data_IF_680498543508
#
_entry.id   IF_680498543508
#
_cell.length_a   1.000
_cell.length_b   1.000
_cell.length_c   1.000
_cell.angle_alpha   90.00
_cell.angle_beta   90.00
_cell.angle_gamma   90.00
#
_symmetry.space_group_name_H-M   'P 1'
#
loop_
_entity.id
_entity.type
_entity.pdbx_description
1 polymer ?
#
# COMPACT_ATOMS: atom_id res chain seq x y z
N UNK A 1 28.44 -48.16 -56.01
CA UNK A 1 28.21 -46.82 -55.14
C UNK A 1 28.17 -47.18 -53.80
N UNK A 2 29.65 -46.52 -53.04
CA UNK A 2 29.43 -46.56 -51.94
C UNK A 2 29.08 -45.10 -51.12
N UNK A 3 28.21 -45.93 -50.15
CA UNK A 3 27.75 -45.29 -48.80
C UNK A 3 29.19 -44.30 -47.95
N UNK A 4 28.71 -43.27 -48.13
CA UNK A 4 29.49 -42.45 -46.87
C UNK A 4 28.94 -42.30 -45.41
N UNK A 5 29.88 -43.12 -44.52
CA UNK A 5 29.36 -43.06 -43.05
C UNK A 5 29.57 -41.37 -42.78
N UNK A 6 29.23 -40.74 -41.81
CA UNK A 6 29.50 -39.44 -41.25
C UNK A 6 29.80 -39.77 -39.87
N UNK A 7 30.82 -39.45 -39.50
CA UNK A 7 31.03 -39.80 -37.79
C UNK A 7 30.42 -38.31 -36.93
N UNK A 8 30.14 -38.48 -35.97
CA UNK A 8 29.54 -37.62 -35.42
C UNK A 8 30.31 -37.11 -34.03
N UNK A 9 31.13 -36.22 -33.95
CA UNK A 9 31.71 -36.06 -32.81
C UNK A 9 31.19 -35.62 -31.39
N UNK A 10 31.79 -36.38 -30.55
CA UNK A 10 31.11 -36.82 -28.99
C UNK A 10 31.70 -35.04 -28.53
N UNK A 11 31.54 -34.01 -27.71
CA UNK A 11 31.90 -32.67 -27.08
C UNK A 11 31.62 -33.46 -25.89
N UNK A 12 32.50 -33.74 -25.01
CA UNK A 12 32.88 -33.85 -23.58
C UNK A 12 32.24 -32.69 -22.50
N UNK A 13 30.92 -33.25 -21.98
CA UNK A 13 30.28 -32.03 -20.78
C UNK A 13 31.58 -31.76 -19.76
N UNK A 14 32.11 -30.99 -19.83
CA UNK A 14 32.82 -30.60 -18.30
C UNK A 14 31.97 -30.32 -17.46
N UNK A 15 32.58 -30.93 -16.27
CA UNK A 15 31.48 -30.09 -15.10
C UNK A 15 32.63 -29.62 -14.68
N UNK A 16 32.19 -28.32 -14.15
CA UNK A 16 32.32 -27.26 -13.72
C UNK A 16 32.24 -27.13 -12.07
N UNK A 17 32.67 -27.85 -10.87
CA UNK A 17 32.72 -27.92 -9.49
C UNK A 17 32.73 -26.59 -9.01
N UNK A 18 31.95 -26.05 -8.62
CA UNK A 18 32.07 -24.83 -7.94
C UNK A 18 32.26 -24.86 -6.22
N UNK A 19 33.72 -24.45 -6.00
CA UNK A 19 33.98 -24.38 -4.22
C UNK A 19 33.13 -23.41 -3.99
N UNK A 20 32.61 -23.16 -2.64
CA UNK A 20 31.78 -22.56 -2.18
C UNK A 20 32.48 -21.77 -1.03
N UNK A 21 33.12 -20.62 -1.19
CA UNK A 21 33.81 -20.08 -0.14
C UNK A 21 33.11 -19.69 1.02
N UNK A 22 32.95 -20.20 2.10
CA UNK A 22 32.71 -19.19 3.38
C UNK A 22 33.02 -18.51 3.97
N UNK A 23 33.23 -17.61 3.79
CA UNK A 23 33.63 -15.97 4.31
C UNK A 23 32.79 -15.81 5.84
N UNK A 24 33.41 -16.66 6.92
CA UNK A 24 32.83 -16.10 8.49
C UNK A 24 34.01 -14.85 8.79
N UNK A 25 33.45 -13.65 8.72
CA UNK A 25 34.07 -12.56 9.84
C UNK A 25 33.36 -11.99 10.87
N UNK A 26 34.09 -11.91 11.90
CA UNK A 26 33.43 -11.87 13.36
C UNK A 26 33.18 -10.83 13.74
N UNK A 27 32.11 -10.96 14.94
CA UNK A 27 32.05 -10.32 16.12
C UNK A 27 33.00 -9.65 16.89
N UNK A 28 33.23 -8.53 17.09
CA UNK A 28 33.71 -7.78 17.73
C UNK A 28 33.24 -6.34 18.19
N UNK A 29 32.84 -6.84 19.42
CA UNK A 29 32.27 -5.41 20.37
C UNK A 29 33.53 -4.42 20.94
N UNK A 30 33.00 -3.22 20.91
CA UNK A 30 33.35 -2.00 22.42
C UNK A 30 32.58 -0.81 22.18
N UNK A 31 32.40 -0.24 23.44
CA UNK A 31 31.24 0.91 23.79
C UNK A 31 31.58 2.23 23.88
N UNK A 32 30.74 3.30 23.71
CA UNK A 32 30.58 4.07 24.54
C UNK A 32 30.77 5.38 24.04
N UNK A 33 29.83 6.67 23.49
CA UNK A 33 29.92 7.87 24.31
C UNK A 33 28.14 8.17 24.36
N UNK A 34 27.95 8.75 25.33
CA UNK A 34 26.92 9.58 25.27
C UNK A 34 27.37 11.24 25.16
N UNK A 35 26.44 11.74 24.44
CA UNK A 35 26.21 12.81 24.38
C UNK A 35 25.01 13.58 23.22
N UNK A 36 24.10 13.91 24.35
CA UNK A 36 22.57 15.11 23.84
C UNK A 36 23.02 16.09 22.80
N UNK A 37 22.68 16.37 21.72
CA UNK A 37 22.07 17.57 20.80
C UNK A 37 20.80 17.43 21.23
N UNK A 38 20.03 18.28 21.82
CA UNK A 38 18.25 18.75 21.71
C UNK A 38 18.63 19.70 21.50
N UNK A 39 18.00 20.33 20.01
CA UNK A 39 17.20 21.47 19.76
C UNK A 39 16.27 21.39 18.09
N UNK A 40 14.94 21.59 18.34
CA UNK A 40 14.73 22.70 17.60
C UNK A 40 14.90 22.39 16.00
N UNK A 41 13.26 22.65 15.28
CA UNK A 41 12.60 23.20 15.02
C UNK A 41 11.36 22.96 14.48
N UNK A 42 10.35 23.47 15.54
CA UNK A 42 9.77 25.20 15.02
C UNK A 42 7.94 24.44 14.39
N UNK A 43 7.35 24.22 14.55
CA UNK A 43 6.15 24.01 14.24
C UNK A 43 5.03 25.92 14.42
N UNK A 44 5.44 25.91 12.78
CA UNK A 44 4.58 27.07 13.26
C UNK A 44 3.48 27.26 11.97
N UNK A 45 2.39 27.21 12.61
CA UNK A 45 1.16 28.02 11.86
C UNK A 45 -0.10 28.40 12.60
N UNK A 46 -0.23 29.07 12.89
CA UNK A 46 -0.82 29.62 13.62
C UNK A 46 -2.63 29.33 12.87
N UNK A 47 -3.54 29.30 14.33
CA UNK A 47 -4.75 30.05 14.45
C UNK A 47 -5.82 29.52 13.82
N UNK A 48 -7.04 30.36 14.16
CA UNK A 48 -7.55 30.84 15.26
C UNK A 48 -9.56 30.57 15.51
N UNK A 49 -9.59 31.67 16.75
CA UNK A 49 -10.76 31.90 17.22
C UNK A 49 -11.62 30.54 17.89
N UNK A 50 -12.32 31.06 18.94
CA UNK A 50 -12.45 31.58 19.88
C UNK A 50 -13.37 31.03 21.37
N UNK A 51 -13.01 31.70 22.33
CA UNK A 51 -13.85 31.39 23.55
C UNK A 51 -14.53 32.59 23.49
N UNK A 52 -15.65 32.60 23.50
CA UNK A 52 -17.05 33.73 24.43
C UNK A 52 -17.85 33.39 25.33
N UNK A 53 -17.73 33.68 26.65
CA UNK A 53 -18.76 33.68 27.79
C UNK A 53 -19.34 34.54 28.39
N UNK A 54 -20.39 34.08 28.73
CA UNK A 54 -21.62 35.03 29.76
C UNK A 54 -22.39 36.03 28.47
N UNK A 55 -23.53 36.64 29.04
CA UNK A 55 -24.52 36.00 30.36
C UNK A 55 -25.79 36.45 29.99
N UNK A 56 -26.70 36.15 30.78
CA UNK A 56 -27.92 36.53 30.83
C UNK A 56 -28.67 37.23 30.21
N UNK A 57 -30.04 36.80 29.99
CA UNK A 57 -31.06 37.65 29.79
C UNK A 57 -32.53 36.68 30.15
N UNK A 58 -33.80 37.12 31.07
CA UNK A 58 -34.62 36.00 31.87
C UNK A 58 -35.89 36.27 30.89
N UNK A 59 -36.86 35.17 31.30
CA UNK A 59 -38.26 34.93 30.32
C UNK A 59 -38.17 33.45 29.64
N UNK A 60 -39.45 32.97 30.59
CA UNK A 60 -40.58 32.74 31.36
C UNK A 60 -41.24 32.04 30.52
N UNK A 61 -41.71 31.00 30.79
CA UNK A 61 -42.89 29.77 30.69
C UNK A 61 -42.37 28.41 30.59
N UNK A 62 -43.58 27.39 30.47
CA UNK A 62 -43.35 26.13 31.38
C UNK A 62 -43.22 25.12 31.18
N UNK A 63 -42.25 24.65 31.76
CA UNK A 63 -42.05 22.76 31.79
C UNK A 63 -42.74 21.90 31.07
N UNK A 64 -42.61 21.18 29.55
CA UNK A 64 -42.87 20.26 29.09
C UNK A 64 -42.16 18.97 29.26
N UNK A 65 -42.17 17.73 29.55
CA UNK A 65 -41.21 16.83 30.03
C UNK A 65 -41.69 15.30 29.31
N UNK A 66 -41.82 16.25 27.92
CA UNK A 66 -41.69 14.64 27.20
C UNK A 66 -40.66 15.15 25.65
N UNK A 67 -39.48 15.41 25.63
CA UNK A 67 -38.76 14.62 24.35
C UNK A 67 -37.57 14.49 24.92
N UNK A 68 -37.40 12.83 24.77
CA UNK A 68 -36.54 12.20 24.40
C UNK A 68 -35.72 12.20 22.79
N UNK A 69 -35.27 13.97 23.17
CA UNK A 69 -33.73 13.50 22.30
C UNK A 69 -32.99 12.19 22.47
N UNK A 70 -33.03 11.53 21.76
CA UNK A 70 -32.31 10.69 21.19
C UNK A 70 -30.86 11.05 20.50
N UNK A 71 -30.26 11.30 21.20
CA UNK A 71 -28.69 11.77 20.46
C UNK A 71 -28.62 10.28 19.95
N UNK A 72 -28.36 10.08 19.12
CA UNK A 72 -27.63 9.32 18.00
C UNK A 72 -26.33 9.81 17.89
N UNK A 73 -25.41 9.98 18.74
CA UNK A 73 -24.08 10.01 18.86
C UNK A 73 -23.43 9.15 18.17
N UNK A 74 -23.78 8.60 16.75
CA UNK A 74 -22.72 7.59 16.19
C UNK A 74 -21.15 7.90 17.00
N UNK A 75 -20.94 6.95 17.97
CA UNK A 75 -19.33 7.34 17.66
C UNK A 75 -18.65 7.31 16.78
N UNK A 76 -18.15 8.92 16.58
CA UNK A 76 -17.15 8.80 15.35
C UNK A 76 -16.28 8.00 15.80
N UNK A 77 -16.21 6.91 15.08
CA UNK A 77 -14.73 5.99 14.60
C UNK A 77 -13.23 7.16 14.77
N UNK A 78 -12.92 7.14 15.64
CA UNK A 78 -11.98 8.08 16.18
C UNK A 78 -10.65 7.83 15.68
N UNK A 79 -10.59 7.51 13.93
CA UNK A 79 -9.37 6.82 13.64
C UNK A 79 -9.61 6.93 11.49
N UNK A 80 -8.23 6.86 11.10
CA UNK A 80 -8.05 7.02 9.85
C UNK A 80 -8.72 6.26 9.48
N UNK A 81 -9.34 5.44 8.51
CA UNK A 81 -9.77 4.58 7.31
C UNK A 81 -8.58 4.57 6.19
N UNK A 82 -8.29 3.60 6.27
CA UNK A 82 -6.64 3.56 5.36
C UNK A 82 -7.19 2.46 4.34
N UNK A 83 -7.14 2.63 2.66
CA UNK A 83 -7.27 1.20 2.10
C UNK A 83 -6.01 1.21 1.27
N UNK A 84 -5.94 -0.47 1.52
CA UNK A 84 -4.47 -1.08 0.82
C UNK A 84 -5.13 -1.57 -0.52
N UNK A 85 -4.61 -1.80 -1.57
CA UNK A 85 -4.90 -2.08 -2.67
C UNK A 85 -3.87 -3.18 -2.65
N UNK A 86 -4.30 -4.85 -2.63
CA UNK A 86 -3.73 -6.12 -2.66
C UNK A 86 -3.93 -6.96 -4.00
N UNK A 87 -2.49 -7.27 -4.29
CA UNK A 87 -2.64 -8.35 -5.39
C UNK A 87 -1.86 -9.41 -5.42
N UNK A 88 -1.50 -10.24 -5.40
CA UNK A 88 -0.44 -11.45 -5.69
C UNK A 88 1.27 -11.17 -5.85
N UNK A 89 1.11 -9.55 -6.22
CA UNK A 89 2.58 -8.98 -6.40
C UNK A 89 3.25 -8.68 -5.11
N UNK A 90 4.50 -8.30 -5.54
CA UNK A 90 5.42 -8.32 -4.53
C UNK A 90 5.38 -6.53 -4.34
N UNK A 91 5.14 -6.00 -5.08
CA UNK A 91 4.73 -4.60 -4.84
C UNK A 91 3.62 -4.24 -4.02
N UNK A 92 2.35 -4.65 -4.02
CA UNK A 92 1.15 -4.89 -3.07
C UNK A 92 1.63 -5.31 -2.06
N UNK A 93 2.51 -6.62 -1.75
CA UNK A 93 2.90 -7.01 -0.82
C UNK A 93 3.54 -5.70 0.61
N UNK A 94 4.79 -4.84 -0.84
CA UNK A 94 5.74 -4.03 -0.19
C UNK A 94 5.01 -2.53 0.11
N UNK A 95 3.97 -2.60 -0.51
CA UNK A 95 2.88 -0.99 0.08
C UNK A 95 2.31 -1.68 1.33
N UNK A 96 1.39 -3.14 1.44
CA UNK A 96 0.82 -3.03 2.86
C UNK A 96 1.91 -3.11 3.95
N UNK A 97 3.28 -3.47 3.78
CA UNK A 97 4.48 -3.72 4.93
C UNK A 97 4.68 -2.24 5.18
N UNK A 98 4.70 -1.25 3.82
CA UNK A 98 4.98 0.22 4.33
C UNK A 98 3.89 0.86 5.10
N UNK A 99 3.34 0.69 4.46
CA UNK A 99 1.70 1.23 5.42
C UNK A 99 1.41 0.63 6.93
N UNK A 100 1.84 -0.74 7.03
CA UNK A 100 1.46 -1.21 8.67
C UNK A 100 2.77 -0.57 9.70
N UNK A 101 3.95 0.08 8.83
CA UNK A 101 5.07 0.49 9.69
C UNK A 101 5.23 1.52 9.64
N UNK A 102 4.28 2.74 8.69
CA UNK A 102 4.15 3.87 8.97
C UNK A 102 3.29 4.99 8.90
N UNK A 103 2.27 4.53 8.65
CA UNK A 103 0.68 5.19 8.75
C UNK A 103 0.04 4.94 9.63
N UNK A 104 -0.54 3.09 10.24
CA UNK A 104 -1.46 2.94 10.44
C UNK A 104 -1.01 3.20 12.20
N UNK A 105 -2.08 3.32 12.89
CA UNK A 105 -1.93 3.59 14.16
C UNK A 105 -3.04 2.87 15.16
N UNK A 106 -2.99 2.88 16.42
CA UNK A 106 -3.94 1.83 16.90
C UNK A 106 -5.38 1.92 16.93
N UNK A 107 -5.65 2.88 16.82
CA UNK A 107 -7.02 3.78 16.69
C UNK A 107 -7.48 3.39 15.31
N UNK A 108 -6.81 3.27 13.99
CA UNK A 108 -6.90 3.57 12.33
C UNK A 108 -7.73 2.03 12.39
N UNK A 109 -8.57 1.74 11.10
CA UNK A 109 -8.87 1.23 10.36
C UNK A 109 -8.65 0.31 8.61
N UNK A 110 -8.01 -0.53 8.84
CA UNK A 110 -7.58 -0.82 7.79
C UNK A 110 -8.62 -1.43 6.49
N UNK A 111 -8.83 -1.03 5.55
CA UNK A 111 -9.41 -2.14 4.38
C UNK A 111 -8.29 -2.78 3.42
N UNK A 112 -8.87 -4.12 3.04
CA UNK A 112 -7.54 -4.35 2.48
C UNK A 112 -8.65 -5.08 0.97
N UNK A 113 -8.43 -4.51 -0.21
CA UNK A 113 -9.14 -4.15 -1.65
C UNK A 113 -8.40 -5.06 -2.27
N UNK A 114 -8.72 -6.30 -2.70
CA UNK A 114 -8.53 -6.42 -4.09
C UNK A 114 -9.42 -6.44 -5.07
N UNK A 115 -8.99 -6.16 -6.34
CA UNK A 115 -9.88 -6.23 -7.74
C UNK A 115 -9.82 -6.93 -8.42
N UNK A 116 -10.95 -8.17 -8.57
CA UNK A 116 -10.69 -9.14 -9.55
C UNK A 116 -10.79 -8.79 -10.86
N UNK A 117 -10.60 -9.23 -11.57
CA UNK A 117 -10.58 -9.27 -13.37
C UNK A 117 -12.21 -9.78 -13.65
N UNK A 118 -13.13 -9.05 -14.23
CA UNK A 118 -14.03 -9.77 -15.05
C UNK A 118 -14.17 -11.22 -16.07
N UNK A 119 -13.51 -11.98 -15.60
CA UNK A 119 -13.56 -13.32 -16.44
C UNK A 119 -14.83 -13.64 -17.45
N UNK A 120 -14.68 -13.99 -18.22
CA UNK A 120 -15.44 -14.05 -19.94
C UNK A 120 -16.10 -15.48 -19.87
N UNK A 121 -15.50 -17.18 -18.90
CA UNK A 121 -15.80 -18.07 -19.37
C UNK A 121 -15.82 -18.78 -18.09
N UNK A 122 -16.76 -19.43 -17.44
CA UNK A 122 -16.53 -20.59 -17.01
C UNK A 122 -16.14 -21.46 -15.48
N UNK A 123 -14.68 -20.61 -15.51
CA UNK A 123 -13.88 -21.16 -14.12
C UNK A 123 -14.08 -19.72 -12.72
N UNK A 124 -15.62 -19.44 -12.27
CA UNK A 124 -15.49 -19.06 -11.61
C UNK A 124 -15.16 -19.02 -10.22
N UNK A 125 -14.78 -20.37 -9.87
CA UNK A 125 -14.18 -20.90 -8.59
C UNK A 125 -12.91 -20.74 -8.48
N UNK A 126 -11.76 -20.55 -9.33
CA UNK A 126 -10.57 -20.94 -8.79
C UNK A 126 -9.70 -19.30 -8.27
N UNK A 127 -10.25 -18.76 -9.38
CA UNK A 127 -9.93 -17.40 -9.14
C UNK A 127 -10.12 -16.54 -7.84
N UNK A 128 -11.51 -16.64 -7.29
CA UNK A 128 -11.76 -15.99 -6.33
C UNK A 128 -11.67 -16.58 -5.23
N UNK A 129 -11.38 -18.31 -4.83
CA UNK A 129 -10.21 -18.78 -4.03
C UNK A 129 -9.22 -18.20 -3.29
N UNK A 130 -8.42 -18.20 -4.58
CA UNK A 130 -7.04 -17.50 -4.50
C UNK A 130 -6.79 -16.34 -4.20
N UNK A 131 -8.03 -15.59 -4.54
CA UNK A 131 -8.09 -13.99 -3.76
C UNK A 131 -8.49 -14.25 -2.82
N UNK A 132 -9.49 -15.11 -2.08
CA UNK A 132 -9.83 -14.94 -0.55
C UNK A 132 -8.60 -15.14 -0.09
N UNK A 133 -7.81 -16.66 -0.26
CA UNK A 133 -6.78 -16.93 0.33
C UNK A 133 -5.74 -15.95 0.64
N UNK A 134 -5.25 -15.55 -0.17
CA UNK A 134 -4.26 -14.05 -0.40
C UNK A 134 -5.06 -13.18 0.86
N UNK A 135 -6.20 -12.13 0.52
CA UNK A 135 -6.60 -11.63 1.25
C UNK A 135 -6.68 -11.97 2.74
N UNK A 136 -6.77 -12.93 3.26
CA UNK A 136 -6.91 -13.63 4.54
C UNK A 136 -5.29 -13.81 4.82
N UNK A 137 -3.85 -14.21 4.39
CA UNK A 137 -3.28 -14.23 4.54
C UNK A 137 -2.36 -12.80 4.48
N UNK A 138 -3.05 -11.82 4.06
CA UNK A 138 -2.24 -10.38 4.18
C UNK A 138 -3.42 -9.83 5.63
N UNK A 139 -5.10 -10.05 5.98
CA UNK A 139 -5.42 -9.76 7.26
C UNK A 139 -4.18 -10.39 8.45
N UNK A 140 -3.62 -11.40 8.08
CA UNK A 140 -3.26 -12.57 9.64
C UNK A 140 -1.63 -11.63 9.67
N UNK A 141 -1.07 -10.72 8.54
CA UNK A 141 -0.08 -9.82 8.14
C UNK A 141 -0.86 -8.60 9.10
N UNK A 142 -1.77 -8.49 8.96
CA UNK A 142 -2.06 -6.74 9.43
C UNK A 142 -1.88 -7.25 11.18
N UNK A 143 -3.10 -7.99 11.48
CA UNK A 143 -2.79 -8.82 13.03
C UNK A 143 -2.24 -8.79 13.63
N UNK A 144 -1.42 -9.55 13.19
CA UNK A 144 0.29 -9.80 13.64
C UNK A 144 1.36 -8.98 14.09
N UNK A 145 0.95 -7.82 13.07
CA UNK A 145 1.84 -6.47 12.74
C UNK A 145 1.41 -5.25 14.26
N UNK A 146 0.38 -5.35 13.77
CA UNK A 146 -0.80 -4.58 14.69
C UNK A 146 -1.79 -4.80 15.27
N UNK A 147 -1.45 -5.60 16.42
CA UNK A 147 -2.76 -6.38 17.70
C UNK A 147 -3.72 -4.95 18.14
N UNK A 148 -5.12 -4.64 17.47
CA UNK A 148 -5.61 -3.50 17.73
C UNK A 148 -6.59 -3.01 16.33
N UNK A 149 -5.72 -3.08 16.01
CA UNK A 149 -6.15 -2.69 14.30
C UNK A 149 -7.24 -3.44 14.03
N UNK A 150 -8.50 -2.92 13.37
CA UNK A 150 -10.18 -2.93 13.02
C UNK A 150 -9.19 -3.43 11.10
N UNK A 151 -9.14 -5.37 10.46
CA UNK A 151 -8.63 -5.28 9.33
C UNK A 151 -10.08 -5.91 8.64
N UNK A 152 -10.55 -5.14 7.45
CA UNK A 152 -11.59 -5.30 6.68
C UNK A 152 -11.35 -5.80 5.32
N UNK A 153 -11.83 -6.93 4.67
CA UNK A 153 -11.68 -7.35 3.10
C UNK A 153 -12.40 -6.62 2.30
N UNK A 154 -12.25 -6.66 1.19
CA UNK A 154 -13.14 -5.80 0.30
C UNK A 154 -12.88 -6.59 -1.34
N UNK A 155 -13.31 -7.06 -1.74
CA UNK A 155 -13.54 -7.77 -2.71
C UNK A 155 -14.30 -7.18 -3.81
N UNK A 156 -13.82 -6.69 -5.04
CA UNK A 156 -14.71 -5.92 -5.87
C UNK A 156 -13.72 -6.59 -7.43
N UNK A 157 -15.17 -6.63 -8.23
CA UNK A 157 -14.97 -7.17 -9.33
C UNK A 157 -15.14 -6.02 -10.75
N UNK A 158 -14.35 -6.05 -11.83
CA UNK A 158 -15.14 -5.67 -12.86
C UNK A 158 -13.24 -5.41 -13.66
N UNK A 159 -13.52 -4.69 -14.74
CA UNK A 159 -12.48 -4.63 -16.10
C UNK A 159 -11.04 -3.80 -15.74
N UNK A 160 -11.95 -2.96 -14.87
CA UNK A 160 -10.21 -1.28 -15.47
C UNK A 160 -9.94 -1.18 -13.45
N UNK A 161 -9.30 -1.69 -13.78
CA UNK A 161 -8.62 -1.41 -11.82
C UNK A 161 -9.25 -0.55 -10.90
N UNK A 162 -8.06 0.76 -11.96
CA UNK A 162 -8.25 2.51 -11.73
C UNK A 162 -9.07 2.85 -11.34
N UNK A 163 -10.77 3.26 -12.32
CA UNK A 163 -11.61 3.58 -11.71
C UNK A 163 -12.33 3.15 -10.40
N UNK A 164 -12.12 1.30 -10.34
CA UNK A 164 -12.67 0.60 -9.21
C UNK A 164 -11.95 1.36 -8.11
N UNK A 165 -10.67 1.10 -7.79
CA UNK A 165 -10.28 1.54 -6.87
C UNK A 165 -11.13 2.91 -5.90
N UNK A 166 -10.94 3.88 -7.13
CA UNK A 166 -11.33 5.24 -6.39
C UNK A 166 -12.35 5.25 -6.23
N UNK A 167 -13.33 4.60 -7.06
CA UNK A 167 -14.57 4.40 -6.71
C UNK A 167 -15.17 3.58 -5.36
N UNK A 168 -14.51 2.66 -4.81
CA UNK A 168 -14.48 2.02 -3.80
C UNK A 168 -13.87 2.43 -2.48
N UNK A 169 -12.87 3.66 -2.92
CA UNK A 169 -12.25 4.53 -1.79
C UNK A 169 -12.93 5.04 -1.21
N UNK A 170 -14.26 6.10 -2.80
CA UNK A 170 -14.97 6.91 -2.03
C UNK A 170 -16.21 6.61 -1.33
N UNK A 171 -16.55 5.30 -1.96
CA UNK A 171 -17.70 4.63 -0.93
C UNK A 171 -17.97 4.19 0.71
N UNK A 172 -16.06 3.69 0.75
CA UNK A 172 -15.79 3.48 2.10
C UNK A 172 -15.39 4.64 2.71
N UNK A 173 -15.51 6.37 2.09
CA UNK A 173 -14.70 7.00 3.02
C UNK A 173 -13.44 6.97 3.48
N UNK A 174 -12.73 6.39 2.88
CA UNK A 174 -11.20 6.25 3.23
C UNK A 174 -10.53 7.49 3.28
N UNK A 175 -9.72 7.81 4.58
CA UNK A 175 -8.90 8.82 4.14
C UNK A 175 -7.50 9.05 3.22
N UNK A 176 -7.17 7.46 3.53
CA UNK A 176 -5.55 7.48 2.84
C UNK A 176 -5.51 5.99 2.02
N UNK A 177 -5.12 6.16 1.06
CA UNK A 177 -5.30 4.92 -0.31
C UNK A 177 -3.91 5.09 -0.40
N UNK A 178 -3.20 3.42 -0.06
CA UNK A 178 -2.21 2.56 -0.34
C UNK A 178 -1.93 2.31 -1.49
N UNK A 179 -1.00 1.90 -2.50
CA UNK A 179 -0.96 1.61 -3.64
C UNK A 179 0.60 1.03 -4.14
N UNK A 180 0.84 -0.73 -4.12
CA UNK A 180 1.83 -1.03 -4.92
C UNK A 180 2.43 -0.03 -5.79
N UNK A 181 3.57 0.05 -6.51
CA UNK A 181 3.95 0.76 -7.92
C UNK A 181 5.08 -0.17 -8.18
N UNK A 182 4.56 -0.38 -9.42
CA UNK A 182 5.76 -1.66 -10.42
C UNK A 182 7.14 -0.75 -11.21
N UNK A 183 7.69 -1.90 -10.55
CA UNK A 183 9.48 -1.19 -11.31
C UNK A 183 9.21 -1.18 -12.67
N UNK A 184 8.64 0.21 -13.44
CA UNK A 184 8.53 0.36 -14.79
C UNK A 184 9.77 0.58 -15.86
N UNK A 185 10.87 -0.04 -15.11
CA UNK A 185 12.09 0.59 -16.07
C UNK A 185 13.25 -0.74 -16.34
N UNK A 186 12.21 -1.79 -17.10
CA UNK A 186 13.02 -2.73 -18.13
C UNK A 186 12.70 -1.56 -19.80
N UNK A 187 14.11 -1.36 -19.25
CA UNK A 187 14.65 -0.10 -21.06
C UNK A 187 13.58 -1.08 -22.49
N UNK A 188 13.98 -2.21 -22.20
CA UNK A 188 13.16 -3.39 -23.05
C UNK A 188 11.40 -2.72 -22.89
N UNK A 189 10.86 -2.57 -22.20
CA UNK A 189 9.42 -2.56 -22.13
C UNK A 189 9.04 -0.91 -22.76
N UNK A 190 10.07 0.00 -21.54
CA UNK A 190 9.18 1.11 -22.18
C UNK A 190 10.08 1.66 -23.81
N UNK A 191 10.90 0.67 -24.29
CA UNK A 191 11.47 1.07 -25.82
C UNK A 191 10.04 -0.08 -26.21
N UNK A 192 9.17 -0.79 -26.08
CA UNK A 192 8.11 -1.60 -26.79
C UNK A 192 7.10 -0.90 -26.76
N UNK A 193 6.59 0.52 -25.74
CA UNK A 193 5.91 1.10 -25.78
C UNK A 193 5.70 2.08 -26.35
N UNK A 194 6.92 2.39 -26.69
CA UNK A 194 7.72 3.86 -27.78
C UNK A 194 6.68 2.76 -29.60
N UNK A 195 6.75 2.15 -29.34
CA UNK A 195 6.73 0.75 -31.12
C UNK A 195 4.65 0.30 -31.14
N UNK A 196 4.43 0.61 -29.68
CA UNK A 196 3.19 0.17 -29.61
C UNK A 196 1.69 1.27 -30.09
N UNK A 197 2.16 2.67 -30.48
CA UNK A 197 1.27 3.55 -30.83
C UNK A 197 0.21 4.11 -29.78
N UNK A 198 0.61 3.21 -28.55
CA UNK A 198 -0.67 3.21 -27.54
C UNK A 198 -0.90 4.33 -26.71
N UNK A 199 -1.88 5.44 -26.42
CA UNK A 199 -2.22 6.58 -25.69
C UNK A 199 -1.59 6.27 -23.96
N UNK A 200 -1.15 7.16 -23.55
CA UNK A 200 -0.10 6.85 -22.03
C UNK A 200 -1.30 6.53 -21.33
N UNK A 201 -2.18 5.50 -21.24
CA UNK A 201 -2.96 5.02 -20.00
C UNK A 201 -1.80 5.17 -18.55
N UNK A 202 -1.74 5.76 -17.78
CA UNK A 202 -0.82 5.90 -16.95
C UNK A 202 -1.53 4.56 -16.06
N UNK A 203 0.03 4.29 -15.25
CA UNK A 203 -0.19 2.45 -14.41
C UNK A 203 -1.25 2.74 -13.50
N UNK A 204 -2.12 2.04 -12.63
CA UNK A 204 -2.88 1.71 -11.89
C UNK A 204 -2.47 2.48 -10.82
N UNK A 205 -1.66 2.87 -10.49
CA UNK A 205 -0.95 3.79 -8.88
C UNK A 205 -1.35 5.35 -9.82
N UNK A 206 -1.06 5.37 -10.95
CA UNK A 206 -0.73 6.75 -11.28
C UNK A 206 -2.02 7.60 -11.73
N UNK A 207 -3.08 6.84 -12.14
CA UNK A 207 -4.67 7.09 -12.26
C UNK A 207 -5.34 6.93 -11.20
N UNK A 208 -5.05 6.33 -10.11
CA UNK A 208 -5.34 6.58 -8.39
C UNK A 208 -5.41 7.93 -8.12
N UNK A 209 -3.48 8.32 -8.15
CA UNK A 209 -3.11 9.31 -7.44
C UNK A 209 -3.77 10.88 -8.39
N UNK A 210 -4.46 10.85 -8.96
CA UNK A 210 -4.66 12.08 -10.14
C UNK A 210 -6.44 11.79 -9.75
N UNK A 211 -6.86 10.65 -9.74
CA UNK A 211 -8.39 11.07 -9.65
C UNK A 211 -8.96 10.63 -8.54
N UNK A 212 -7.99 10.12 -7.51
CA UNK A 212 -8.99 9.74 -6.11
C UNK A 212 -8.96 11.36 -5.52
N UNK A 213 -10.41 11.29 -4.65
CA UNK A 213 -10.34 12.88 -3.75
C UNK A 213 -10.15 12.07 -2.57
N UNK A 214 -9.34 11.35 -1.93
CA UNK A 214 -8.54 11.21 -0.76
C UNK A 214 -7.29 11.27 -1.19
N UNK A 215 -6.08 11.38 0.14
CA UNK A 215 -4.78 11.25 0.02
C UNK A 215 -4.23 9.65 -0.76
N UNK A 216 -3.41 9.63 -1.57
CA UNK A 216 -3.33 8.91 -2.77
C UNK A 216 -1.72 8.59 -2.39
N UNK A 217 -1.15 7.24 -1.86
CA UNK A 217 -0.13 7.54 -1.64
C UNK A 217 0.51 5.80 -2.88
N UNK A 218 1.39 5.95 -3.75
CA UNK A 218 1.86 4.84 -4.28
C UNK A 218 3.48 4.35 -4.20
N UNK A 219 3.27 3.24 -3.53
CA UNK A 219 4.83 2.53 -2.78
C UNK A 219 5.62 1.79 -3.65
N UNK A 220 6.76 2.13 -3.55
CA UNK A 220 7.80 1.26 -4.07
C UNK A 220 8.84 1.01 -3.11
N UNK A 221 9.59 -0.14 -3.61
CA UNK A 221 10.74 -0.81 -2.89
C UNK A 221 11.49 -0.15 -3.52
N UNK A 222 12.98 0.53 -3.15
CA UNK A 222 14.22 1.28 -3.75
C UNK A 222 15.06 0.41 -4.08
N UNK A 223 15.40 -0.78 -2.98
CA UNK A 223 15.97 -1.99 -3.33
C UNK A 223 16.16 -3.19 -2.71
N UNK A 224 16.53 -4.03 -2.99
CA UNK A 224 16.19 -5.79 -2.27
C UNK A 224 17.16 -5.75 -1.20
N UNK A 225 18.31 -5.04 -1.20
CA UNK A 225 19.44 -5.11 -0.66
C UNK A 225 19.69 -3.71 0.54
N UNK A 226 19.64 -2.66 -0.15
CA UNK A 226 19.22 -1.22 0.63
C UNK A 226 18.60 -0.85 1.28
N UNK A 227 17.53 -1.54 1.29
CA UNK A 227 15.64 -1.43 2.31
C UNK A 227 15.38 -0.06 1.42
N UNK A 228 14.35 0.88 2.42
CA UNK A 228 13.99 1.88 2.10
C UNK A 228 12.81 1.60 1.01
N UNK A 229 11.84 2.99 0.77
CA UNK A 229 10.82 2.76 -0.23
C UNK A 229 10.66 4.23 -0.79
N UNK A 230 10.21 4.18 -2.20
CA UNK A 230 10.04 5.35 -3.01
C UNK A 230 8.56 5.56 -2.84
N UNK A 231 8.21 6.72 -2.70
CA UNK A 231 7.19 6.63 -2.45
C UNK A 231 6.46 8.30 -3.60
N UNK A 232 5.68 8.01 -4.24
CA UNK A 232 5.03 8.70 -4.95
C UNK A 232 3.12 9.27 -4.96
N UNK A 233 3.27 10.61 -4.25
CA UNK A 233 1.99 11.15 -4.52
C UNK A 233 1.83 12.42 -5.07
N UNK A 234 0.17 12.87 -5.50
CA UNK A 234 -0.21 13.93 -6.40
C UNK A 234 1.18 14.79 -6.40
N UNK A 235 1.55 15.69 -5.21
CA UNK A 235 2.28 16.37 -5.46
C UNK A 235 3.89 16.27 -5.46
N UNK A 236 4.44 14.91 -5.50
CA UNK A 236 5.94 14.41 -5.04
C UNK A 236 5.90 13.27 -5.96
N UNK A 237 6.95 13.05 -6.42
CA UNK A 237 7.17 11.62 -7.04
C UNK A 237 8.68 11.07 -6.66
N UNK A 238 8.70 9.54 -6.50
CA UNK A 238 9.93 9.26 -6.08
C UNK A 238 10.69 9.71 -4.90
N UNK A 239 10.07 10.47 -4.05
CA UNK A 239 10.37 10.83 -2.90
C UNK A 239 11.09 9.56 -1.65
N UNK A 240 12.11 9.73 -1.17
CA UNK A 240 12.67 8.43 -0.65
C UNK A 240 12.48 8.70 0.70
N UNK A 241 11.79 7.53 1.39
CA UNK A 241 11.53 7.75 2.60
C UNK A 241 12.77 6.46 3.37
N UNK A 242 13.32 7.01 3.97
CA UNK A 242 14.54 6.09 4.84
C UNK A 242 13.53 5.32 5.99
N UNK A 243 13.99 3.98 5.76
CA UNK A 243 13.60 3.10 6.65
C UNK A 243 14.02 3.27 8.23
#
# INVERSE_FOLDING_TARGET
MGRKRVRVASLSVGRATACFRVGSTPFQSKPRNLDSIEAAQKTEFLSNSREDHNEFSAGGGPEDPDRQVKDHGVPAEVGNKIMVVVDSSLEAQGALEWALSHTVQSHDSIILLHVSKLSKQGSKGKGSLMAHELLYSMKNMCQMKRPGVQVEIALVEGREKGPIIVEEARQQRVSLLVIGQGKQSSMLWSLMKRWAGKRNRGGVAEYCIQNAYCMTIAVRRKSRKLGGYLITTKRHKNFWLLA
#
